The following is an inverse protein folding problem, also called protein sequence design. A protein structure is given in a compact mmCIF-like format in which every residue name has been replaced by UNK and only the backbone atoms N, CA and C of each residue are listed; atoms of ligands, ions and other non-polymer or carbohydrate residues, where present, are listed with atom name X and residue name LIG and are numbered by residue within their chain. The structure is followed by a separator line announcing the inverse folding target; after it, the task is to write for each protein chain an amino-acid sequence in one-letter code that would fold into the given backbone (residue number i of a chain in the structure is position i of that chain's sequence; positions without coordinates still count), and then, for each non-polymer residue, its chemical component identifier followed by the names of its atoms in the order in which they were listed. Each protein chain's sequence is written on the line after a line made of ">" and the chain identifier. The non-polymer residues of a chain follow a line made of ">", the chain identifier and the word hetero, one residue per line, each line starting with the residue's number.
data_IF_762600231371
#
_entry.id   IF_762600231371
#
_cell.length_a   1.000
_cell.length_b   1.000
_cell.length_c   1.000
_cell.angle_alpha   90.00
_cell.angle_beta   90.00
_cell.angle_gamma   90.00
#
_symmetry.space_group_name_H-M   'P 1'
#
loop_
_entity.id
_entity.type
_entity.pdbx_description
1 polymer ?
#
# COMPACT_ATOMS: atom_id res chain seq x y z
N UNK A 1 -10.63 47.05 -37.09
CA UNK A 1 -10.86 45.29 -37.60
C UNK A 1 -10.02 44.47 -36.33
N UNK A 2 -11.26 43.68 -35.53
CA UNK A 2 -11.11 43.16 -34.54
C UNK A 2 -10.19 42.08 -34.48
N UNK A 3 -9.66 41.59 -33.31
CA UNK A 3 -8.80 41.05 -32.55
C UNK A 3 -7.83 39.58 -33.45
N UNK A 4 -7.43 39.20 -32.85
CA UNK A 4 -6.79 38.05 -31.48
C UNK A 4 -5.12 38.12 -31.49
N UNK A 5 -4.97 38.72 -30.32
CA UNK A 5 -3.60 37.84 -29.37
C UNK A 5 -4.08 36.73 -29.39
N UNK A 6 -3.20 35.43 -29.90
CA UNK A 6 -2.90 34.07 -29.38
C UNK A 6 -1.79 33.85 -28.88
N UNK A 7 -1.43 34.63 -27.37
CA UNK A 7 -0.98 33.62 -26.41
C UNK A 7 -0.12 32.59 -26.27
N UNK A 8 0.88 32.82 -26.06
CA UNK A 8 2.09 32.07 -25.55
C UNK A 8 1.25 30.94 -24.82
N UNK A 9 0.40 29.74 -25.03
CA UNK A 9 0.15 28.77 -23.89
C UNK A 9 -0.24 27.33 -24.23
N UNK A 10 0.61 26.72 -25.66
CA UNK A 10 0.13 25.68 -26.51
C UNK A 10 1.47 24.36 -25.65
N UNK A 11 2.74 25.08 -25.03
CA UNK A 11 3.57 24.64 -24.39
C UNK A 11 3.85 24.09 -23.01
N UNK A 12 2.41 24.12 -22.45
CA UNK A 12 2.51 24.42 -20.90
C UNK A 12 1.02 23.19 -20.86
N UNK A 13 0.77 22.20 -21.90
CA UNK A 13 -0.38 21.29 -21.76
C UNK A 13 -0.01 20.26 -22.17
N UNK A 14 1.88 19.75 -21.64
CA UNK A 14 2.20 18.74 -21.42
C UNK A 14 2.96 18.55 -20.29
N UNK A 15 2.62 19.11 -19.53
CA UNK A 15 2.91 18.35 -17.66
C UNK A 15 2.54 16.93 -17.63
N UNK A 16 3.65 16.06 -17.85
CA UNK A 16 3.05 14.86 -17.56
C UNK A 16 2.50 14.30 -16.30
N UNK A 17 1.25 14.38 -16.56
CA UNK A 17 0.40 13.44 -15.44
C UNK A 17 1.30 12.00 -14.91
N UNK A 18 2.08 12.02 -14.64
CA UNK A 18 2.72 10.49 -14.19
C UNK A 18 2.38 9.76 -13.13
N UNK A 19 1.10 9.05 -13.97
CA UNK A 19 0.30 8.12 -13.23
C UNK A 19 1.26 6.99 -12.09
N UNK A 20 0.47 7.67 -10.81
CA UNK A 20 1.55 7.00 -10.06
C UNK A 20 0.86 5.74 -9.46
N UNK A 21 1.90 4.59 -9.39
CA UNK A 21 1.89 3.33 -9.26
C UNK A 21 1.26 2.70 -7.61
N UNK A 22 0.55 2.46 -7.28
CA UNK A 22 0.44 2.08 -5.88
C UNK A 22 -0.07 0.45 -5.74
N UNK A 23 1.01 -0.21 -5.04
CA UNK A 23 1.03 -1.59 -5.29
C UNK A 23 0.49 -2.07 -3.82
N UNK A 24 -0.70 -3.13 -3.75
CA UNK A 24 -0.10 -4.00 -2.39
C UNK A 24 -0.22 -4.76 -2.31
N UNK A 25 1.17 -5.26 -1.14
CA UNK A 25 1.24 -7.03 -2.00
C UNK A 25 0.11 -7.21 -0.40
N UNK A 26 0.16 -8.79 -0.37
CA UNK A 26 -0.58 -9.47 0.32
C UNK A 26 -0.91 -11.10 0.12
N UNK A 27 -1.52 -11.95 0.91
CA UNK A 27 -2.62 -13.42 0.45
C UNK A 27 -3.79 -13.08 -0.78
N UNK A 28 -3.72 -13.76 -1.15
CA UNK A 28 -4.54 -14.03 -2.18
C UNK A 28 -5.59 -15.61 -2.27
N UNK A 29 -7.13 -15.09 -1.82
CA UNK A 29 -7.65 -13.94 -2.09
C UNK A 29 -7.05 -12.99 -0.89
N UNK A 30 -7.34 -11.17 -1.31
CA UNK A 30 -6.76 -10.48 -0.86
C UNK A 30 -7.53 -10.24 0.77
N UNK A 31 -6.87 -10.52 1.77
CA UNK A 31 -7.41 -10.06 3.14
C UNK A 31 -7.81 -9.21 3.49
N UNK A 32 -8.86 -9.01 5.01
CA UNK A 32 -9.54 -7.53 5.27
C UNK A 32 -8.24 -6.20 5.42
N UNK A 33 -7.37 -6.87 5.19
CA UNK A 33 -6.32 -5.48 5.83
C UNK A 33 -5.70 -4.77 4.46
N UNK A 34 -6.20 -5.66 3.67
CA UNK A 34 -5.89 -5.47 2.34
C UNK A 34 -6.92 -4.67 1.35
N UNK A 35 -7.84 -5.26 1.74
CA UNK A 35 -9.27 -4.49 0.90
C UNK A 35 -9.49 -3.29 1.96
N UNK A 36 -8.86 -3.19 3.04
CA UNK A 36 -9.47 -1.68 3.79
C UNK A 36 -8.50 -0.29 3.24
N UNK A 37 -7.20 -1.11 3.10
CA UNK A 37 -6.40 -0.57 2.58
C UNK A 37 -6.63 0.08 0.73
N UNK A 38 -6.78 -0.96 0.29
CA UNK A 38 -7.84 -1.22 -1.22
C UNK A 38 -8.85 0.18 -1.12
N UNK A 39 -9.85 -0.11 -0.60
CA UNK A 39 -10.32 1.01 -0.04
C UNK A 39 -10.52 3.05 0.28
N UNK A 40 -9.49 2.50 1.16
CA UNK A 40 -9.08 4.05 1.64
C UNK A 40 -8.30 4.79 0.29
N UNK A 41 -7.50 4.23 -0.49
CA UNK A 41 -6.64 4.48 -1.42
C UNK A 41 -7.64 4.84 -2.64
N UNK A 42 -8.58 4.30 -3.04
CA UNK A 42 -9.89 4.41 -3.83
C UNK A 42 -10.56 5.57 -3.62
N UNK A 43 -10.89 5.70 -2.50
CA UNK A 43 -11.18 7.04 -1.82
C UNK A 43 -11.01 8.56 -1.76
N UNK A 44 -9.59 8.40 -1.66
CA UNK A 44 -8.02 9.45 -1.62
C UNK A 44 -8.06 9.70 -3.23
N UNK A 45 -8.40 8.66 -4.17
CA UNK A 45 -8.14 8.91 -5.65
C UNK A 45 -9.11 9.56 -5.60
N UNK A 46 -10.59 9.52 -5.33
CA UNK A 46 -11.80 10.28 -5.68
C UNK A 46 -11.34 11.42 -5.27
N UNK A 47 -11.07 11.75 -3.80
CA UNK A 47 -10.89 13.24 -3.00
C UNK A 47 -10.30 13.90 -3.94
N UNK A 48 -8.64 13.53 -4.31
CA UNK A 48 -7.61 14.44 -4.38
C UNK A 48 -7.58 15.02 -5.72
N UNK A 49 -8.58 13.87 -6.88
CA UNK A 49 -8.23 13.79 -8.59
C UNK A 49 -7.00 13.15 -8.73
N UNK A 50 -6.38 12.61 -7.95
CA UNK A 50 -5.29 12.09 -8.30
C UNK A 50 -5.03 10.86 -9.30
N UNK A 51 -3.98 11.08 -10.32
CA UNK A 51 -3.66 9.76 -11.02
C UNK A 51 -3.31 8.56 -10.83
N UNK A 52 -4.23 7.50 -10.18
CA UNK A 52 -3.63 6.37 -9.49
C UNK A 52 -3.81 4.98 -10.11
N UNK A 53 -2.85 4.29 -10.65
CA UNK A 53 -3.44 2.81 -10.54
C UNK A 53 -3.34 2.02 -9.33
N UNK A 54 -4.10 1.77 -8.59
CA UNK A 54 -4.00 1.19 -7.91
C UNK A 54 -4.73 -0.69 -7.57
N UNK A 55 -3.25 -1.56 -7.78
CA UNK A 55 -3.22 -2.83 -7.77
C UNK A 55 -3.00 -3.94 -6.65
N UNK A 56 -3.68 -5.09 -6.75
CA UNK A 56 -3.10 -5.67 -5.54
C UNK A 56 -2.11 -7.18 -6.40
N UNK A 57 -1.02 -7.36 -5.76
CA UNK A 57 -0.19 -8.83 -6.09
C UNK A 57 -0.46 -9.76 -5.02
N UNK A 58 -0.51 -10.91 -5.28
CA UNK A 58 0.19 -12.18 -4.36
C UNK A 58 1.37 -11.81 -3.58
N UNK A 59 1.71 -12.30 -2.45
CA UNK A 59 2.82 -12.55 -1.87
C UNK A 59 3.98 -13.46 -2.25
N UNK A 60 4.69 -12.86 -2.85
CA UNK A 60 5.60 -14.52 -3.52
C UNK A 60 4.90 -14.63 -4.95
N UNK A 61 4.82 -13.71 -5.34
CA UNK A 61 4.74 -13.69 -7.10
C UNK A 61 5.95 -13.27 -7.63
N UNK A 62 6.78 -13.43 -8.59
CA UNK A 62 7.13 -12.86 -9.94
C UNK A 62 7.44 -11.00 -9.32
N UNK A 63 6.20 -10.46 -9.43
CA UNK A 63 5.71 -9.26 -9.27
C UNK A 63 6.20 -8.38 -7.78
N UNK A 64 5.60 -9.57 -7.14
CA UNK A 64 6.38 -8.80 -5.37
C UNK A 64 7.69 -9.37 -5.09
N UNK A 65 8.34 -9.70 -5.68
CA UNK A 65 9.38 -10.23 -5.32
C UNK A 65 10.77 -9.09 -5.61
N UNK A 66 10.19 -7.94 -6.78
CA UNK A 66 10.84 -6.79 -7.20
C UNK A 66 11.10 -6.12 -6.01
N UNK A 67 10.40 -5.83 -4.80
CA UNK A 67 9.90 -5.44 -3.86
C UNK A 67 10.84 -6.06 -2.57
N UNK A 68 11.39 -7.10 -2.77
CA UNK A 68 12.04 -7.70 -1.32
C UNK A 68 11.19 -9.17 -1.06
N UNK A 69 11.64 -9.70 -0.32
CA UNK A 69 11.04 -11.01 -0.05
C UNK A 69 9.78 -10.73 0.91
N UNK A 70 8.97 -10.86 0.67
CA UNK A 70 7.30 -10.59 1.18
C UNK A 70 6.71 -12.18 1.76
N UNK A 71 6.41 -12.40 3.03
CA UNK A 71 5.54 -13.45 3.33
C UNK A 71 4.55 -12.87 3.74
N UNK A 72 3.48 -14.05 3.79
CA UNK A 72 1.95 -14.01 4.59
C UNK A 72 2.36 -13.73 6.00
N UNK A 73 1.49 -12.66 6.80
CA UNK A 73 1.69 -12.95 8.30
C UNK A 73 1.28 -14.70 8.83
N UNK A 74 0.20 -14.58 8.79
CA UNK A 74 0.11 -16.17 9.14
C UNK A 74 0.91 -17.34 8.78
N UNK A 75 1.44 -17.62 7.38
CA UNK A 75 3.04 -18.56 6.80
C UNK A 75 3.61 -18.52 7.38
N UNK A 76 4.19 -16.99 7.72
CA UNK A 76 5.57 -16.71 8.90
C UNK A 76 5.35 -16.91 10.18
N UNK A 77 4.14 -16.77 10.73
CA UNK A 77 3.95 -16.89 12.46
C UNK A 77 3.48 -18.79 12.14
N UNK A 78 3.20 -19.30 11.40
CA UNK A 78 3.08 -21.16 11.32
C UNK A 78 4.42 -21.23 11.23
N UNK A 79 5.61 -21.24 10.39
CA UNK A 79 6.86 -20.78 10.72
C UNK A 79 7.88 -21.49 11.86
N UNK A 80 7.35 -20.40 12.82
CA UNK A 80 7.70 -20.18 13.69
C UNK A 80 6.94 -20.81 15.18
N UNK A 81 5.94 -22.08 15.00
CA UNK A 81 5.28 -22.61 16.00
C UNK A 81 3.88 -22.23 16.20
N UNK A 82 4.32 -20.61 16.10
CA UNK A 82 3.28 -19.59 17.20
C UNK A 82 2.32 -19.72 16.79
N UNK A 83 1.46 -20.22 18.03
CA UNK A 83 -0.51 -20.05 18.02
C UNK A 83 -0.82 -18.79 17.28
N UNK A 84 -1.67 -18.81 17.04
CA UNK A 84 -2.56 -17.68 16.22
C UNK A 84 -3.50 -17.34 17.28
N UNK A 85 -4.43 -17.85 17.55
CA UNK A 85 -5.93 -18.13 18.60
C UNK A 85 -6.27 -16.77 19.00
N UNK A 86 -5.13 -16.06 19.04
CA UNK A 86 -5.83 -14.73 19.71
C UNK A 86 -5.68 -13.82 18.63
N UNK A 87 -4.68 -13.95 17.54
CA UNK A 87 -5.02 -13.08 16.36
C UNK A 87 -6.47 -13.34 15.50
N UNK A 88 -6.46 -14.53 15.42
CA UNK A 88 -7.49 -15.05 15.00
C UNK A 88 -8.92 -14.06 15.07
N UNK A 89 -9.21 -14.17 16.52
CA UNK A 89 -10.04 -13.71 17.09
C UNK A 89 -10.13 -11.52 17.19
N UNK A 90 -8.93 -11.32 16.72
CA UNK A 90 -8.94 -9.96 16.33
C UNK A 90 -9.04 -9.53 14.92
N UNK A 91 -8.75 -10.85 14.06
CA UNK A 91 -9.25 -10.66 12.43
C UNK A 91 -10.60 -10.28 12.33
N UNK A 92 -11.23 -11.78 12.97
CA UNK A 92 -12.64 -11.89 13.22
C UNK A 92 -13.30 -10.39 13.72
N UNK A 93 -13.25 -9.63 14.76
CA UNK A 93 -13.28 -8.18 14.84
C UNK A 93 -12.90 -7.13 14.47
N UNK A 94 -12.70 -7.91 13.77
CA UNK A 94 -11.50 -7.03 12.28
C UNK A 94 -10.82 -5.71 13.04
N UNK A 95 -10.30 -5.66 14.30
CA UNK A 95 -9.48 -4.70 15.15
C UNK A 95 -8.38 -4.81 14.48
N UNK A 96 -8.36 -4.04 13.67
CA UNK A 96 -6.80 -3.72 12.91
C UNK A 96 -6.06 -2.75 13.68
N UNK A 97 -6.39 -2.02 14.57
CA UNK A 97 -5.08 -1.82 15.21
C UNK A 97 -4.72 -2.90 16.17
N UNK A 98 -5.64 -3.45 16.96
CA UNK A 98 -5.08 -5.44 17.94
C UNK A 98 -4.30 -5.83 17.05
N UNK A 99 -4.34 -6.42 15.66
CA UNK A 99 -3.70 -7.02 14.83
C UNK A 99 -2.45 -6.18 14.63
N UNK A 100 -2.32 -5.05 14.03
CA UNK A 100 -1.05 -4.08 13.82
C UNK A 100 -0.44 -4.45 15.31
N UNK A 101 -0.36 -4.03 16.60
CA UNK A 101 -0.10 -4.17 17.84
C UNK A 101 0.62 -5.77 18.04
N UNK A 102 -0.40 -6.35 18.02
CA UNK A 102 0.05 -8.40 18.09
C UNK A 102 0.74 -8.61 17.42
N UNK A 103 1.01 -8.25 16.12
CA UNK A 103 2.06 -8.44 15.00
C UNK A 103 3.25 -7.83 14.96
N UNK A 104 3.64 -6.94 15.64
CA UNK A 104 4.72 -5.75 15.96
C UNK A 104 6.18 -6.77 16.38
N UNK A 105 6.13 -7.52 17.47
CA UNK A 105 6.88 -8.15 17.67
C UNK A 105 7.80 -9.19 16.64
N UNK A 106 6.81 -9.58 15.68
CA UNK A 106 7.06 -10.50 14.54
C UNK A 106 7.51 -10.03 13.40
N UNK A 107 7.04 -8.93 13.09
CA UNK A 107 7.75 -7.91 12.02
C UNK A 107 8.82 -7.32 12.59
N UNK A 108 9.25 -7.35 13.62
CA UNK A 108 10.65 -7.06 13.79
C UNK A 108 11.38 -8.42 13.74
N UNK A 109 11.21 -9.37 14.02
CA UNK A 109 11.72 -10.86 14.05
C UNK A 109 12.10 -10.88 12.73
N UNK A 110 10.81 -11.05 11.50
CA UNK A 110 10.72 -10.97 10.63
C UNK A 110 11.77 -10.32 9.90
N UNK A 111 12.04 -9.04 9.90
CA UNK A 111 12.95 -7.45 9.92
C UNK A 111 14.12 -8.08 9.94
N UNK A 112 14.76 -8.84 10.78
CA UNK A 112 15.82 -9.75 11.01
C UNK A 112 16.49 -10.35 9.90
N UNK A 113 15.34 -11.45 9.18
CA UNK A 113 15.65 -12.08 8.64
C UNK A 113 15.34 -11.80 6.96
N UNK A 114 15.34 -10.46 7.11
CA UNK A 114 15.20 -9.70 5.72
C UNK A 114 13.93 -9.93 4.77
N UNK A 115 12.77 -10.51 5.85
CA UNK A 115 11.41 -10.48 5.40
C UNK A 115 10.57 -9.58 5.91
N UNK A 116 9.44 -8.88 5.20
CA UNK A 116 8.80 -8.47 5.34
C UNK A 116 7.31 -9.39 5.45
N UNK A 117 6.53 -8.47 6.26
CA UNK A 117 5.20 -9.30 6.43
C UNK A 117 3.98 -8.65 5.66
N UNK A 118 3.26 -9.36 5.01
CA UNK A 118 1.92 -8.60 4.87
C UNK A 118 1.19 -7.87 5.63
N UNK A 119 -0.03 -6.98 5.26
CA UNK A 119 0.19 -6.43 4.16
C UNK A 119 1.31 -5.15 3.84
N UNK A 120 2.33 -4.78 2.53
CA UNK A 120 2.77 -4.24 2.26
C UNK A 120 2.37 -3.14 0.94
N UNK A 121 2.75 -1.99 1.36
CA UNK A 121 2.37 -0.92 0.32
C UNK A 121 3.32 -0.39 -0.44
N UNK A 122 3.39 -0.63 -1.41
CA UNK A 122 4.51 0.27 -2.27
C UNK A 122 3.51 1.27 -3.41
N UNK A 123 4.74 2.39 -3.53
CA UNK A 123 4.14 3.22 -4.25
C UNK A 123 5.66 4.19 -5.09
N UNK A 124 5.25 4.12 -6.45
CA UNK A 124 6.41 4.00 -7.45
C UNK A 124 7.34 3.79 -6.99
N UNK A 125 6.98 2.12 -6.78
CA UNK A 125 7.95 1.12 -6.67
C UNK A 125 8.81 1.09 -5.01
N UNK A 126 8.18 1.95 -4.48
CA UNK A 126 9.00 2.32 -2.77
C UNK A 126 8.01 2.05 -2.05
N UNK A 127 8.88 0.78 -1.27
CA UNK A 127 8.22 0.65 0.18
C UNK A 127 7.59 1.51 1.10
N UNK A 128 6.05 1.93 1.45
CA UNK A 128 6.06 2.75 2.21
C UNK A 128 5.72 2.24 3.83
N UNK A 129 4.86 0.92 3.34
CA UNK A 129 4.26 0.20 4.92
C UNK A 129 4.31 -0.80 5.01
N UNK A 130 5.23 -1.64 5.82
CA UNK A 130 5.00 -2.98 5.99
C UNK A 130 4.32 -3.35 7.19
N UNK A 131 3.61 -4.18 7.51
CA UNK A 131 2.38 -5.00 8.57
C UNK A 131 1.52 -4.09 9.03
N UNK A 132 1.05 -3.32 8.85
CA UNK A 132 0.25 -2.26 9.22
C UNK A 132 -0.90 -1.92 8.38
N UNK A 133 -2.21 -1.36 8.84
CA UNK A 133 -3.33 -0.97 8.15
C UNK A 133 -3.06 0.67 8.65
N UNK A 134 -2.93 1.57 7.14
CA UNK A 134 -2.67 2.94 8.11
C UNK A 134 -3.77 3.62 8.12
N UNK A 135 -3.65 4.86 9.39
CA UNK A 135 -5.08 5.75 8.74
C UNK A 135 -5.00 6.52 7.70
N UNK A 136 -6.14 6.96 7.14
CA UNK A 136 -6.58 7.24 5.75
C UNK A 136 -5.72 8.60 5.56
N UNK A 137 -5.67 9.24 7.06
CA UNK A 137 -4.93 10.25 6.42
C UNK A 137 -3.18 10.42 6.39
N UNK A 138 -3.26 9.24 7.23
CA UNK A 138 -1.54 8.95 6.73
C UNK A 138 -1.53 8.35 5.14
N UNK A 139 -2.28 7.35 4.70
CA UNK A 139 -2.23 7.23 3.58
C UNK A 139 -2.03 8.26 2.61
N UNK A 140 -3.19 8.99 2.64
CA UNK A 140 -3.15 10.61 1.92
C UNK A 140 -2.12 11.46 1.72
N UNK A 141 -0.86 11.26 3.24
CA UNK A 141 0.20 12.05 2.35
C UNK A 141 1.10 10.99 2.22
N UNK A 142 1.51 9.65 2.66
CA UNK A 142 2.25 9.01 1.63
C UNK A 142 1.76 8.97 0.03
N UNK A 143 0.61 9.21 -0.51
CA UNK A 143 0.24 9.56 -1.68
C UNK A 143 0.46 10.70 -2.16
N UNK A 144 0.10 11.90 -1.55
CA UNK A 144 0.54 13.62 -2.08
C UNK A 144 1.96 13.54 -1.69
N UNK A 145 3.16 13.07 -1.04
CA UNK A 145 4.14 12.92 -1.60
C UNK A 145 4.88 12.63 -2.53
N UNK A 146 4.47 11.46 -2.57
CA UNK A 146 4.99 10.61 -4.45
C UNK A 146 4.58 11.73 -5.24
N UNK A 147 3.16 11.97 -5.18
CA UNK A 147 2.54 12.63 -6.51
C UNK A 147 3.47 14.58 -6.83
N UNK A 148 4.49 14.78 -5.23
CA UNK A 148 4.77 16.23 -5.41
C UNK A 148 6.20 15.82 -5.48
N UNK A 149 6.61 14.74 -6.11
CA UNK A 149 8.02 14.27 -6.77
C UNK A 149 7.94 13.72 -7.77
N UNK A 150 6.93 13.34 -8.38
CA UNK A 150 6.89 12.83 -9.65
C UNK A 150 6.26 13.80 -10.52
#
# INVERSE_FOLDING_TARGET
>A
MLYFVICDNVLQFFEWWKLMHVVIVGPNPPCIRCRRILKLLREIRSEEGLDMEITHVFAGSDESEKYGRIVDSHVFLDSLGIDTSELDKLFEKRDFKGIDKWLAPYVEEARKRGIMLTPVVVVNGKVKTVCVVPEKEELRKIVKEEAAYG
#
